data_IF_747969923060
#
_entry.id   IF_747969923060
#
_cell.length_a   1.000
_cell.length_b   1.000
_cell.length_c   1.000
_cell.angle_alpha   90.00
_cell.angle_beta   90.00
_cell.angle_gamma   90.00
#
_symmetry.space_group_name_H-M   'P 1'
#
loop_
_entity.id
_entity.type
_entity.pdbx_description
1 polymer ?
#
# COMPACT_ATOMS: atom_id res chain seq x y z
N UNK A 1 -9.54 -28.68 12.98
CA UNK A 1 -8.99 -28.10 13.81
C UNK A 1 -9.33 -26.35 13.07
N UNK A 2 -9.59 -25.98 13.87
CA UNK A 2 -9.99 -24.47 12.95
C UNK A 2 -8.35 -23.58 12.97
N UNK A 3 -8.63 -23.17 11.89
CA UNK A 3 -7.25 -22.01 11.74
C UNK A 3 -6.68 -20.77 12.59
N UNK A 4 -6.10 -20.81 12.83
CA UNK A 4 -5.90 -19.21 13.89
C UNK A 4 -5.18 -18.35 12.90
N UNK A 5 -5.30 -18.52 11.70
CA UNK A 5 -4.58 -17.58 10.89
C UNK A 5 -5.35 -16.15 10.77
N UNK A 6 -4.88 -15.40 10.69
CA UNK A 6 -5.52 -13.76 10.57
C UNK A 6 -5.14 -12.93 9.38
N UNK A 7 -5.92 -12.49 9.20
CA UNK A 7 -5.81 -11.85 7.24
C UNK A 7 -5.90 -10.59 7.68
N UNK A 8 -4.98 -9.70 7.23
CA UNK A 8 -4.46 -8.46 6.70
C UNK A 8 -3.96 -7.86 5.62
N UNK A 9 -4.50 -6.97 5.42
CA UNK A 9 -4.76 -6.53 3.80
C UNK A 9 -4.01 -4.98 3.82
N UNK A 10 -3.04 -4.57 3.26
CA UNK A 10 -2.98 -3.29 2.75
C UNK A 10 -2.78 -2.91 1.10
N UNK A 11 -3.29 -1.80 0.98
CA UNK A 11 -3.46 -1.43 -0.23
C UNK A 11 -2.40 -1.40 -1.25
N UNK A 12 -2.48 -0.69 -2.18
CA UNK A 12 -1.56 0.05 -3.09
C UNK A 12 -0.35 0.61 -2.78
N UNK A 13 0.88 0.85 -3.42
CA UNK A 13 1.80 1.98 -3.36
C UNK A 13 1.56 2.95 -4.86
N UNK A 14 2.14 4.45 -4.55
CA UNK A 14 2.01 5.31 -5.95
C UNK A 14 3.14 5.00 -6.91
N UNK A 15 2.75 5.44 -7.85
CA UNK A 15 4.04 5.60 -8.95
C UNK A 15 4.37 7.29 -9.04
N UNK A 16 5.57 6.86 -10.06
CA UNK A 16 5.86 8.29 -10.32
C UNK A 16 5.31 8.47 -12.00
N UNK A 17 4.43 9.50 -11.75
CA UNK A 17 3.83 9.25 -13.49
C UNK A 17 5.02 10.29 -14.46
N UNK A 18 5.99 10.68 -13.86
CA UNK A 18 7.04 11.07 -14.96
C UNK A 18 8.09 10.05 -15.28
N UNK A 19 8.19 8.67 -15.14
CA UNK A 19 8.50 7.64 -15.15
C UNK A 19 8.44 6.26 -16.27
N UNK A 20 6.72 6.93 -16.54
CA UNK A 20 5.97 5.93 -17.62
C UNK A 20 6.19 6.20 -18.71
N UNK A 21 6.10 5.51 -19.69
CA UNK A 21 5.67 4.08 -19.45
C UNK A 21 7.18 3.25 -18.87
N UNK A 22 6.70 2.39 -17.98
CA UNK A 22 6.89 1.53 -17.44
C UNK A 22 7.31 0.37 -18.55
N UNK A 23 8.60 -0.01 -18.31
CA UNK A 23 9.20 -1.43 -19.49
C UNK A 23 9.06 -0.69 -20.92
N UNK A 24 8.94 0.40 -21.06
CA UNK A 24 8.65 1.06 -22.87
C UNK A 24 7.03 0.85 -22.78
N UNK A 25 6.46 0.29 -22.50
CA UNK A 25 4.78 -0.12 -22.80
C UNK A 25 3.79 -0.02 -21.87
N UNK A 26 4.14 -0.07 -20.43
CA UNK A 26 3.15 -0.21 -19.53
C UNK A 26 2.94 1.42 -18.75
N UNK A 27 1.60 1.82 -18.82
CA UNK A 27 1.12 3.39 -18.10
C UNK A 27 0.43 3.25 -16.48
N UNK A 28 1.15 2.95 -15.74
CA UNK A 28 0.17 3.12 -14.70
C UNK A 28 0.64 4.79 -13.88
N UNK A 29 -0.91 4.97 -13.92
CA UNK A 29 -1.36 6.19 -12.98
C UNK A 29 -1.83 6.46 -11.51
N UNK A 30 -1.55 7.28 -10.64
CA UNK A 30 -1.99 7.34 -9.03
C UNK A 30 -3.50 7.18 -9.50
N UNK A 31 -3.93 7.86 -10.36
CA UNK A 31 -5.76 7.85 -10.78
C UNK A 31 -6.21 6.82 -10.71
N UNK A 32 -5.68 5.31 -10.96
CA UNK A 32 -6.00 4.36 -11.19
C UNK A 32 -5.62 3.56 -9.79
N UNK A 33 -4.52 3.77 -9.37
CA UNK A 33 -4.36 3.26 -8.28
C UNK A 33 -5.58 3.47 -7.31
N UNK A 34 -5.58 4.76 -7.16
CA UNK A 34 -6.53 5.16 -6.21
C UNK A 34 -7.56 4.48 -6.51
N UNK A 35 -8.30 4.33 -7.11
CA UNK A 35 -9.83 3.68 -7.92
C UNK A 35 -9.88 2.29 -7.23
N UNK A 36 -8.54 1.79 -7.83
CA UNK A 36 -8.17 0.07 -7.18
C UNK A 36 -8.22 0.37 -5.73
N UNK A 37 -7.38 0.65 -5.02
CA UNK A 37 -7.37 0.70 -3.64
C UNK A 37 -9.05 0.85 -2.82
N UNK A 38 -9.49 1.69 -3.56
CA UNK A 38 -10.70 1.98 -2.75
C UNK A 38 -11.74 0.72 -3.21
N UNK A 39 -11.57 -0.06 -4.69
CA UNK A 39 -12.22 -1.07 -4.35
C UNK A 39 -11.82 -1.91 -3.26
N UNK A 40 -10.57 -2.13 -3.18
CA UNK A 40 -9.85 -3.00 -1.93
C UNK A 40 -10.33 -2.83 -1.03
N UNK A 41 -10.21 -1.89 -0.69
CA UNK A 41 -11.08 -1.12 0.92
C UNK A 41 -12.44 -1.65 0.99
N UNK A 42 -13.83 -1.29 0.44
CA UNK A 42 -14.59 -2.28 0.14
C UNK A 42 -14.67 -3.35 0.18
N UNK A 43 -14.53 -4.34 -0.58
CA UNK A 43 -13.98 -5.54 -0.46
C UNK A 43 -13.59 -5.53 1.12
N UNK A 44 -12.62 -5.11 1.68
CA UNK A 44 -12.30 -5.84 3.34
C UNK A 44 -13.46 -5.06 3.61
N UNK A 45 -14.08 -4.30 3.65
CA UNK A 45 -15.03 -3.79 4.88
C UNK A 45 -16.60 -4.99 4.73
N UNK A 46 -16.44 -5.30 3.51
CA UNK A 46 -17.49 -6.27 3.19
C UNK A 46 -17.23 -7.24 3.58
N UNK A 47 -16.11 -7.94 3.94
CA UNK A 47 -15.71 -9.28 4.35
C UNK A 47 -15.13 -8.94 5.79
N UNK A 48 -15.14 -7.81 6.89
CA UNK A 48 -14.84 -7.61 8.30
C UNK A 48 -13.09 -7.91 8.26
N UNK A 49 -12.77 -7.39 7.20
CA UNK A 49 -11.47 -7.87 7.36
C UNK A 49 -10.25 -5.99 7.28
N UNK A 50 -9.38 -6.10 8.53
CA UNK A 50 -8.52 -4.92 8.55
C UNK A 50 -8.11 -4.71 7.54
N UNK A 51 -7.92 -3.24 6.55
CA UNK A 51 -7.51 -2.46 5.80
C UNK A 51 -6.37 -1.87 6.28
N UNK A 52 -5.70 -1.54 5.27
CA UNK A 52 -4.07 -0.31 5.62
C UNK A 52 -4.41 0.70 4.33
N UNK A 53 -4.72 1.92 4.27
CA UNK A 53 -4.90 2.21 3.07
C UNK A 53 -3.65 2.77 2.37
N UNK A 54 -2.44 2.08 2.22
CA UNK A 54 -1.34 2.64 2.22
C UNK A 54 -0.90 3.20 0.78
N UNK A 55 -1.82 3.53 -0.27
CA UNK A 55 -1.96 4.21 -1.42
C UNK A 55 -2.08 5.89 -0.58
N UNK A 56 -3.52 5.52 -0.47
CA UNK A 56 -3.90 7.29 -0.27
C UNK A 56 -2.94 7.79 1.42
N UNK A 57 -1.84 7.14 2.33
CA UNK A 57 -1.09 7.50 2.93
C UNK A 57 -0.03 8.45 2.51
N UNK A 58 0.33 7.19 1.55
CA UNK A 58 1.88 7.70 0.85
C UNK A 58 1.71 8.84 -0.14
N UNK A 59 0.65 8.98 -0.86
CA UNK A 59 0.14 9.59 -1.81
C UNK A 59 -0.13 11.15 -1.27
N UNK A 60 -0.38 10.92 -0.22
CA UNK A 60 -1.18 12.29 0.38
C UNK A 60 0.53 13.03 0.98
N UNK A 61 1.97 12.32 1.15
CA UNK A 61 2.77 12.80 1.93
C UNK A 61 4.15 13.10 0.97
N UNK A 62 4.42 14.02 0.82
CA UNK A 62 5.19 15.08 0.03
C UNK A 62 6.75 14.11 -0.22
N UNK A 63 6.81 13.30 0.35
CA UNK A 63 7.55 12.33 0.34
C UNK A 63 8.03 11.23 -0.33
N UNK A 64 6.57 11.23 -1.13
CA UNK A 64 6.20 9.89 -1.49
C UNK A 64 7.14 9.42 -2.81
N UNK A 65 7.75 10.28 -3.80
CA UNK A 65 8.24 10.46 -4.85
C UNK A 65 10.04 9.51 -3.99
N UNK A 66 10.42 9.94 -3.01
CA UNK A 66 11.50 9.43 -2.48
C UNK A 66 11.28 8.14 -2.30
N UNK A 67 10.46 7.99 -1.87
CA UNK A 67 10.78 6.36 -1.44
C UNK A 67 10.24 5.46 -2.68
N UNK A 68 10.50 5.67 -4.07
CA UNK A 68 10.88 4.89 -5.27
C UNK A 68 11.60 4.92 -5.67
N UNK A 69 12.10 3.31 -6.34
CA UNK A 69 13.17 3.08 -7.35
C UNK A 69 13.29 4.01 -8.50
N UNK A 70 14.58 3.79 -9.39
CA UNK A 70 14.32 4.42 -10.33
C UNK A 70 13.53 3.97 -11.69
N UNK A 71 12.57 3.27 -11.52
CA UNK A 71 11.63 2.51 -12.36
C UNK A 71 10.75 3.38 -12.12
N UNK A 72 10.34 4.06 -11.11
CA UNK A 72 9.04 4.87 -10.60
C UNK A 72 7.96 3.67 -10.23
N UNK A 73 8.36 2.91 -9.64
CA UNK A 73 7.03 1.62 -9.54
C UNK A 73 7.11 1.13 -8.28
N UNK A 74 8.66 0.55 -8.40
CA UNK A 74 9.14 -0.64 -7.03
C UNK A 74 9.25 0.47 -5.71
N UNK A 75 8.94 0.19 -5.06
CA UNK A 75 9.83 1.04 -3.23
C UNK A 75 11.01 0.44 -3.97
N UNK A 76 11.76 1.55 -3.14
CA UNK A 76 13.76 2.20 -2.66
C UNK A 76 13.87 1.50 -1.32
N UNK A 77 14.69 1.25 -0.52
CA UNK A 77 14.89 1.08 1.19
C UNK A 77 14.42 2.06 1.89
N UNK A 78 14.01 2.90 1.54
CA UNK A 78 13.65 3.95 2.27
C UNK A 78 11.73 3.62 2.33
N UNK A 79 11.42 3.47 1.09
CA UNK A 79 9.76 3.11 0.89
C UNK A 79 9.68 2.04 2.00
N UNK A 80 10.47 0.29 1.48
CA UNK A 80 10.27 -0.18 2.64
C UNK A 80 10.29 -0.22 3.76
N UNK A 81 11.34 0.46 4.34
CA UNK A 81 11.49 1.39 5.67
C UNK A 81 10.28 1.82 6.23
N UNK A 82 9.40 2.79 5.34
CA UNK A 82 8.18 3.43 5.56
C UNK A 82 7.01 2.74 6.49
N UNK A 83 6.91 1.69 4.94
CA UNK A 83 6.00 0.42 4.90
C UNK A 83 6.30 -0.11 6.23
N UNK A 84 7.36 -0.84 6.61
CA UNK A 84 7.78 -1.25 7.53
C UNK A 84 7.17 -0.71 8.93
N UNK A 85 7.38 0.58 8.86
CA UNK A 85 7.40 0.97 10.26
C UNK A 85 5.60 1.58 10.39
N UNK A 86 5.12 1.81 9.62
CA UNK A 86 3.75 2.32 9.11
C UNK A 86 3.08 0.80 9.57
N UNK A 87 3.30 -0.27 9.39
CA UNK A 87 2.78 -1.69 9.71
C UNK A 87 2.93 -2.11 11.24
N UNK A 88 4.25 -1.75 11.59
CA UNK A 88 4.25 -1.56 13.33
C UNK A 88 3.45 -0.93 13.73
N UNK A 89 2.76 0.18 13.54
CA UNK A 89 2.47 1.39 14.41
C UNK A 89 0.54 1.36 14.02
N UNK A 90 0.62 0.17 12.81
CA UNK A 90 -1.01 -0.15 12.63
C UNK A 90 -1.85 -1.14 13.85
N UNK A 91 -2.95 -0.02 14.10
CA UNK A 91 -3.63 -0.76 15.68
C UNK A 91 -4.26 -1.74 15.13
N UNK A 92 -4.79 -2.36 14.49
CA UNK A 92 -5.08 -3.27 13.95
C UNK A 92 -4.20 -4.87 14.49
N UNK A 93 -3.19 -4.18 13.83
CA UNK A 93 -1.98 -5.68 13.53
C UNK A 93 -1.51 -5.64 14.83
N UNK A 94 -1.62 -4.39 15.84
CA UNK A 94 -1.02 -4.43 17.30
C UNK A 94 -2.14 -4.93 18.11
N UNK A 95 -3.25 -4.91 17.76
CA UNK A 95 -3.91 -5.51 18.79
C UNK A 95 -3.95 -7.13 18.71
N UNK A 96 -3.97 -7.41 17.53
CA UNK A 96 -3.90 -8.90 17.26
C UNK A 96 -2.50 -9.16 17.72
N UNK A 97 -1.22 -8.64 17.38
CA UNK A 97 -0.23 -9.57 18.21
C UNK A 97 -0.02 -9.63 19.85
N UNK A 98 -0.62 -8.99 20.60
CA UNK A 98 -0.59 -8.71 22.09
C UNK A 98 -1.55 -9.08 22.17
N UNK A 99 -3.00 -9.77 21.84
CA UNK A 99 -3.87 -10.08 22.42
C UNK A 99 -3.57 -11.72 23.46
#
# INVERSE_FOLDING_TARGET
>A
MRSKAELFVMGLTPVDERKMPFGGCLWYANEHCDAYEKRIEEACINQNVPFLPTFKEMNSDSRSINWLSNDGIHLNASGHLYIYQRLRSWEALQKWRFN
#
